data_IF_765435630743
#
_entry.id   IF_765435630743
#
_cell.length_a   1.000
_cell.length_b   1.000
_cell.length_c   1.000
_cell.angle_alpha   90.00
_cell.angle_beta   90.00
_cell.angle_gamma   90.00
#
_symmetry.space_group_name_H-M   'P 1'
#
loop_
_entity.id
_entity.type
_entity.pdbx_description
1 polymer ?
#
# COMPACT_ATOMS: atom_id res chain seq x y z
N UNK A 1 34.27 -4.83 12.08
CA UNK A 1 32.83 -5.61 12.16
C UNK A 1 32.21 -4.52 11.04
N UNK A 2 31.58 -6.25 10.25
CA UNK A 2 30.84 -5.31 9.20
C UNK A 2 29.83 -5.71 8.84
N UNK A 3 28.62 -4.89 9.58
CA UNK A 3 27.47 -5.42 9.71
C UNK A 3 26.67 -5.11 8.47
N UNK A 4 26.63 -5.41 7.51
CA UNK A 4 25.85 -5.48 6.30
C UNK A 4 24.80 -5.94 7.09
N UNK A 5 23.49 -5.07 7.51
CA UNK A 5 22.33 -5.23 7.43
C UNK A 5 21.27 -5.32 6.84
N UNK A 6 20.86 -6.00 5.82
CA UNK A 6 20.00 -6.59 4.94
C UNK A 6 19.16 -5.64 3.98
N UNK A 7 19.72 -5.37 2.74
CA UNK A 7 18.91 -5.31 1.94
C UNK A 7 16.62 -5.12 2.42
N UNK A 8 16.26 -3.87 2.21
CA UNK A 8 15.29 -3.90 1.67
C UNK A 8 14.81 -3.23 0.53
N UNK A 9 15.34 -3.99 -0.35
CA UNK A 9 14.31 -3.96 -1.83
C UNK A 9 13.09 -4.04 -2.23
N UNK A 10 12.64 -2.91 -1.88
CA UNK A 10 11.26 -3.03 -2.66
C UNK A 10 10.74 -1.64 -3.60
N UNK A 11 11.35 -1.79 -4.56
CA UNK A 11 11.43 -0.89 -5.54
C UNK A 11 10.01 -1.46 -6.53
N UNK A 12 9.72 -0.11 -6.59
CA UNK A 12 8.50 0.42 -7.28
C UNK A 12 6.99 -0.30 -7.41
N UNK A 13 7.02 -1.59 -6.06
CA UNK A 13 5.94 -2.29 -5.89
C UNK A 13 5.46 -2.01 -4.49
N UNK A 14 6.03 -1.71 -3.89
CA UNK A 14 5.95 -0.92 -2.39
C UNK A 14 4.69 -0.49 -2.56
N UNK A 15 4.21 0.64 -3.19
CA UNK A 15 2.58 1.44 -3.11
C UNK A 15 1.71 1.09 -3.22
N UNK A 16 1.74 -0.46 -3.79
CA UNK A 16 0.56 -1.66 -3.64
C UNK A 16 0.41 -1.68 -2.74
N UNK A 17 1.97 -2.44 -1.47
CA UNK A 17 1.61 -3.06 -0.87
C UNK A 17 1.27 -2.22 0.45
N UNK A 18 2.12 -1.33 0.42
CA UNK A 18 1.70 -0.11 1.97
C UNK A 18 0.31 0.69 1.37
N UNK A 19 -0.17 0.68 0.21
CA UNK A 19 -1.76 1.31 -0.04
C UNK A 19 -2.52 0.84 0.54
N UNK A 20 -2.73 -0.93 0.32
CA UNK A 20 -3.40 -1.81 1.19
C UNK A 20 -3.10 -2.05 2.57
N UNK A 21 -1.72 -1.96 3.02
CA UNK A 21 -1.72 -2.32 4.34
C UNK A 21 -2.16 -0.95 5.11
N UNK A 22 -2.30 0.03 4.78
CA UNK A 22 -2.92 1.26 5.30
C UNK A 22 -4.23 1.01 5.37
N UNK A 23 -5.07 1.00 4.05
CA UNK A 23 -6.54 0.79 3.51
C UNK A 23 -6.86 0.11 4.51
N UNK A 24 -6.34 -1.31 4.90
CA UNK A 24 -6.83 -2.49 5.96
C UNK A 24 -6.86 -2.02 6.93
N UNK A 25 -5.40 -1.09 7.96
CA UNK A 25 -6.03 -0.74 8.92
C UNK A 25 -6.88 0.51 9.18
N UNK A 26 -6.87 1.42 8.48
CA UNK A 26 -8.11 1.57 8.52
C UNK A 26 -9.33 1.39 8.15
N UNK A 27 -9.38 0.97 7.60
CA UNK A 27 -10.96 -0.28 6.93
C UNK A 27 -11.05 -0.79 8.02
N UNK A 28 -10.51 -1.54 9.02
CA UNK A 28 -10.63 -2.26 9.92
C UNK A 28 -11.11 -1.02 11.57
N UNK A 29 -10.23 0.09 11.43
CA UNK A 29 -11.02 1.06 12.44
C UNK A 29 -12.09 1.48 12.08
N UNK A 30 -13.12 2.04 10.60
CA UNK A 30 -13.81 2.31 10.51
C UNK A 30 -15.09 1.38 10.37
N UNK A 31 -14.20 -0.05 10.39
CA UNK A 31 -15.61 -1.54 10.37
C UNK A 31 -15.78 -1.13 11.86
N UNK A 32 -14.92 -1.11 12.48
CA UNK A 32 -15.11 -1.25 14.22
C UNK A 32 -16.22 -0.07 14.80
N UNK A 33 -16.36 1.36 13.87
CA UNK A 33 -17.63 2.20 14.45
C UNK A 33 -18.66 1.80 13.97
N UNK A 34 -18.40 1.44 12.33
CA UNK A 34 -19.87 0.92 11.66
C UNK A 34 -20.42 -0.24 12.46
N UNK A 35 -19.98 -1.51 13.43
CA UNK A 35 -20.28 -2.26 13.92
C UNK A 35 -20.47 -3.07 12.47
N UNK A 36 -19.64 -3.15 11.33
CA UNK A 36 -19.50 -3.78 10.33
C UNK A 36 -18.04 -3.89 10.11
N UNK A 37 -17.38 -4.50 10.52
CA UNK A 37 -15.74 -4.89 10.30
C UNK A 37 -15.84 -5.68 8.91
N UNK A 38 -16.65 -6.51 8.67
CA UNK A 38 -16.46 -6.88 7.07
C UNK A 38 -16.41 -5.76 5.81
N UNK A 39 -17.53 -4.94 6.28
CA UNK A 39 -17.62 -3.54 4.97
C UNK A 39 -16.73 -2.77 5.05
N UNK A 40 -16.29 -2.76 6.70
CA UNK A 40 -14.63 -1.23 6.92
C UNK A 40 -13.11 -2.10 6.21
N UNK A 41 -13.10 -3.50 6.14
CA UNK A 41 -12.37 -4.32 5.31
C UNK A 41 -12.31 -4.28 3.85
N UNK A 42 -13.60 -4.32 3.63
CA UNK A 42 -13.73 -4.56 2.14
C UNK A 42 -13.41 -2.81 1.63
N UNK A 43 -13.95 -1.63 2.01
CA UNK A 43 -13.39 -0.49 1.65
C UNK A 43 -12.61 -0.47 1.91
N UNK A 44 -11.85 -0.83 3.00
CA UNK A 44 -10.18 -0.41 3.45
C UNK A 44 -9.44 -0.90 2.54
N UNK A 45 -9.34 -1.95 1.99
CA UNK A 45 -8.65 -2.68 0.88
C UNK A 45 -8.79 -2.34 -0.48
N UNK A 46 -10.04 -2.18 -0.78
CA UNK A 46 -10.68 -1.20 -2.10
C UNK A 46 -10.48 -0.13 -2.43
N UNK A 47 -9.86 0.78 -1.14
CA UNK A 47 -9.45 2.31 -0.79
C UNK A 47 -7.89 1.95 -1.03
N UNK A 48 -7.32 1.01 -0.47
CA UNK A 48 -5.97 1.00 -0.14
C UNK A 48 -5.42 0.47 -1.50
N UNK A 49 -6.00 -0.29 -1.98
CA UNK A 49 -5.23 -0.78 -3.43
C UNK A 49 -5.61 0.04 -4.77
N UNK A 50 -6.81 0.62 -4.61
CA UNK A 50 -7.05 1.87 -5.45
C UNK A 50 -5.82 2.99 -5.75
N UNK A 51 -5.48 3.61 -4.34
CA UNK A 51 -4.34 4.33 -4.50
C UNK A 51 -3.31 4.18 -4.04
N UNK A 52 -2.95 2.73 -3.39
CA UNK A 52 -1.15 2.24 -4.26
C UNK A 52 -1.33 1.39 -5.37
N UNK A 53 -2.06 1.32 -6.23
CA UNK A 53 -2.31 1.28 -7.45
C UNK A 53 -2.07 2.46 -8.24
N UNK A 54 -2.62 3.50 -8.06
CA UNK A 54 -2.80 5.07 -8.99
C UNK A 54 -1.44 5.31 -8.11
N UNK A 55 -0.28 5.74 -6.73
CA UNK A 55 0.40 6.12 -7.12
C UNK A 55 2.02 5.14 -7.42
N UNK A 56 1.65 3.82 -7.58
CA UNK A 56 2.31 3.07 -8.08
C UNK A 56 2.47 3.36 -9.79
N UNK A 57 1.31 3.46 -10.33
CA UNK A 57 1.66 4.19 -11.65
C UNK A 57 1.29 4.92 -11.93
N UNK A 58 1.14 5.96 -11.20
CA UNK A 58 2.24 7.74 -11.68
C UNK A 58 3.79 7.50 -11.08
N UNK A 59 4.22 6.32 -10.23
CA UNK A 59 5.65 6.27 -10.41
C UNK A 59 5.95 5.58 -11.26
N UNK A 60 5.37 4.38 -11.70
CA UNK A 60 6.02 3.59 -13.44
C UNK A 60 6.30 4.62 -14.04
N UNK A 61 5.40 5.78 -14.83
CA UNK A 61 5.65 6.95 -15.65
C UNK A 61 7.00 7.44 -15.80
N UNK A 62 7.53 7.98 -14.33
CA UNK A 62 8.78 8.97 -14.01
C UNK A 62 10.06 8.02 -13.90
N UNK A 63 10.24 6.52 -13.91
CA UNK A 63 11.35 5.73 -14.09
C UNK A 63 11.73 5.04 -15.21
N UNK A 64 11.12 5.74 -16.79
CA UNK A 64 11.18 4.67 -17.64
C UNK A 64 12.42 5.31 -18.54
N UNK A 65 13.29 6.00 -18.09
CA UNK A 65 14.28 6.76 -18.74
C UNK A 65 15.55 6.48 -18.10
N UNK A 66 16.21 5.05 -18.49
CA UNK A 66 17.32 5.00 -19.11
C UNK A 66 17.80 5.76 -19.98
N UNK A 67 18.31 6.84 -19.86
CA UNK A 67 19.25 7.21 -21.03
C UNK A 67 20.60 6.39 -21.12
#
# INVERSE_FOLDING_TARGET
MKTNMRKNESNNNAGVGIGIALGTAFGAALGAVLENVGLGIALGVALGAALGAAFAAKQKSTKGDPK
#
